data_IF_211481741133
#
_entry.id   IF_211481741133
#
_cell.length_a   1.000
_cell.length_b   1.000
_cell.length_c   1.000
_cell.angle_alpha   90.00
_cell.angle_beta   90.00
_cell.angle_gamma   90.00
#
_symmetry.space_group_name_H-M   'P 1'
#
loop_
_entity.id
_entity.type
_entity.pdbx_description
1 polymer ?
#
# COMPACT_ATOMS: atom_id res chain seq x y z
N UNK A 1 -3.07 39.26 -2.03
CA UNK A 1 -1.58 39.04 -2.62
C UNK A 1 -1.58 37.56 -2.61
N UNK A 2 -1.13 37.16 -3.84
CA UNK A 2 -0.53 35.85 -3.81
C UNK A 2 0.91 36.10 -4.21
N UNK A 3 1.69 34.69 -3.26
CA UNK A 3 3.02 34.83 -3.44
C UNK A 3 4.19 34.95 -4.62
N UNK A 4 4.64 35.25 -4.79
CA UNK A 4 5.33 35.05 -5.96
C UNK A 4 6.51 34.51 -5.66
N UNK A 5 6.84 32.78 -5.93
CA UNK A 5 7.47 31.54 -5.60
C UNK A 5 8.69 32.56 -6.69
N UNK A 6 10.12 32.81 -5.82
CA UNK A 6 11.38 32.78 -6.47
C UNK A 6 11.78 31.55 -6.00
N UNK A 7 12.69 30.75 -7.05
CA UNK A 7 13.59 29.34 -6.58
C UNK A 7 14.79 30.14 -5.73
N UNK A 8 14.99 29.70 -5.26
CA UNK A 8 16.39 29.83 -4.41
C UNK A 8 17.10 28.32 -4.51
N UNK A 9 18.20 28.19 -4.92
CA UNK A 9 19.36 27.15 -4.54
C UNK A 9 20.13 28.19 -3.56
N UNK A 10 19.54 27.12 -2.38
CA UNK A 10 20.98 27.44 -0.98
C UNK A 10 21.74 26.11 -0.39
N UNK A 11 23.19 26.96 -0.21
CA UNK A 11 24.07 25.47 0.33
C UNK A 11 23.77 25.37 1.50
N UNK A 12 24.06 23.73 1.70
CA UNK A 12 24.03 22.63 2.56
C UNK A 12 25.21 23.09 3.37
N UNK A 13 23.97 23.62 4.92
CA UNK A 13 24.70 23.16 6.35
C UNK A 13 24.43 22.10 6.87
N UNK A 14 24.75 21.37 6.99
CA UNK A 14 25.47 20.31 7.69
C UNK A 14 24.64 20.17 9.46
N UNK A 15 23.40 19.78 9.08
CA UNK A 15 22.30 19.17 9.79
C UNK A 15 21.74 17.68 9.48
N UNK A 16 22.01 16.61 9.54
CA UNK A 16 21.45 15.32 9.11
C UNK A 16 19.25 15.75 9.20
N UNK A 17 19.40 16.77 7.88
CA UNK A 17 17.41 15.91 7.50
C UNK A 17 17.48 15.13 7.27
N UNK A 18 15.97 14.55 7.62
CA UNK A 18 15.99 13.05 6.84
C UNK A 18 15.42 13.95 5.20
N UNK A 19 16.36 13.92 4.48
CA UNK A 19 16.87 14.03 3.06
C UNK A 19 15.28 14.62 2.35
N UNK A 20 14.35 15.46 2.63
CA UNK A 20 13.58 15.87 1.86
C UNK A 20 12.77 16.97 2.28
N UNK A 21 12.19 17.40 3.48
CA UNK A 21 11.82 18.33 4.16
C UNK A 21 12.44 19.88 4.22
N UNK A 22 11.82 21.01 3.91
CA UNK A 22 12.34 22.16 3.91
C UNK A 22 12.29 22.75 5.61
N UNK A 23 13.28 23.97 5.26
CA UNK A 23 13.40 23.97 7.19
C UNK A 23 12.09 24.90 7.43
N UNK A 24 11.55 24.47 8.57
CA UNK A 24 10.72 25.53 9.29
C UNK A 24 10.45 26.96 9.27
N UNK A 25 11.82 27.55 9.85
CA UNK A 25 11.95 28.89 9.76
C UNK A 25 12.13 29.47 8.55
N UNK A 26 11.74 29.23 7.22
CA UNK A 26 11.39 29.66 6.46
C UNK A 26 9.99 30.14 5.81
N UNK A 27 9.12 29.71 6.85
CA UNK A 27 7.90 29.83 6.90
C UNK A 27 7.38 30.97 6.67
N UNK A 28 7.34 31.46 7.82
CA UNK A 28 7.41 32.90 8.10
C UNK A 28 7.51 34.19 7.08
N UNK A 29 9.00 34.20 6.23
CA UNK A 29 9.27 35.09 5.69
C UNK A 29 8.62 34.83 4.24
N UNK A 30 8.12 33.32 3.88
CA UNK A 30 7.58 33.42 3.22
C UNK A 30 6.04 33.36 2.81
N UNK A 31 5.10 34.13 4.03
CA UNK A 31 4.26 34.26 4.08
C UNK A 31 3.25 32.76 4.61
N UNK A 32 3.72 31.93 5.25
CA UNK A 32 2.86 30.66 5.27
C UNK A 32 3.44 30.90 7.05
N UNK A 33 1.94 30.48 7.84
CA UNK A 33 2.19 30.54 9.05
C UNK A 33 3.12 29.33 9.33
N UNK A 34 3.93 29.49 10.58
CA UNK A 34 4.66 29.25 11.28
C UNK A 34 4.15 27.88 12.08
N UNK A 35 5.07 26.78 12.23
CA UNK A 35 4.51 25.32 12.46
C UNK A 35 5.45 25.35 14.14
N UNK A 36 4.61 24.82 14.88
CA UNK A 36 6.02 24.31 15.76
C UNK A 36 6.58 23.05 16.33
N UNK A 37 7.53 22.58 16.47
CA UNK A 37 8.97 21.71 16.12
C UNK A 37 9.38 21.38 17.73
N UNK A 38 9.22 20.55 17.83
CA UNK A 38 9.77 19.64 19.14
C UNK A 38 11.66 19.89 19.14
N UNK A 39 12.17 20.58 17.97
CA UNK A 39 13.78 20.87 18.28
C UNK A 39 13.57 22.20 18.16
N UNK A 40 12.80 23.07 17.48
CA UNK A 40 13.07 24.42 17.40
C UNK A 40 11.95 25.25 18.04
N UNK A 41 10.76 24.88 18.60
CA UNK A 41 9.81 25.20 19.27
C UNK A 41 8.87 26.11 18.25
N UNK A 42 8.22 26.80 18.79
CA UNK A 42 7.59 27.75 17.69
C UNK A 42 8.02 29.10 17.97
N UNK A 43 7.97 30.13 16.33
CA UNK A 43 8.98 31.43 16.56
C UNK A 43 7.57 31.96 17.22
N UNK A 44 8.29 32.80 18.02
CA UNK A 44 7.38 34.10 18.80
C UNK A 44 6.52 32.90 19.74
N UNK A 45 5.21 34.17 19.92
CA UNK A 45 4.06 33.64 20.95
C UNK A 45 3.23 32.55 20.02
N UNK A 46 2.88 31.42 20.78
CA UNK A 46 2.81 30.26 20.42
C UNK A 46 1.08 30.20 20.51
N UNK A 47 0.14 30.39 19.20
CA UNK A 47 -1.34 30.99 19.00
C UNK A 47 -1.86 29.34 19.37
N UNK A 48 -3.69 29.66 20.11
CA UNK A 48 -4.24 29.07 20.84
C UNK A 48 -4.49 27.46 20.48
N UNK A 49 -4.91 27.88 19.09
CA UNK A 49 -4.93 26.34 18.54
C UNK A 49 -3.45 25.08 18.31
N UNK A 50 -2.43 25.97 18.27
CA UNK A 50 -1.49 25.20 18.54
C UNK A 50 -0.70 24.68 20.15
N UNK A 51 -1.29 25.36 21.17
CA UNK A 51 -1.40 25.19 22.60
C UNK A 51 -2.31 24.39 22.82
N UNK A 52 -3.64 23.95 22.09
CA UNK A 52 -4.33 22.85 22.14
C UNK A 52 -3.34 21.72 22.41
N UNK A 53 -2.59 21.62 21.55
CA UNK A 53 -1.64 20.29 21.29
C UNK A 53 -0.49 20.18 22.01
N UNK A 54 0.29 21.27 22.49
CA UNK A 54 1.67 21.57 23.21
C UNK A 54 1.70 21.94 24.31
N UNK A 55 0.28 22.33 24.50
CA UNK A 55 -0.20 23.51 26.06
C UNK A 55 0.42 22.50 27.01
N UNK A 56 0.45 23.06 28.31
CA UNK A 56 0.60 22.76 29.39
C UNK A 56 -0.08 21.75 29.81
N UNK A 57 -1.40 22.01 29.66
CA UNK A 57 -2.38 20.92 29.92
C UNK A 57 -1.91 19.64 29.25
N UNK A 58 -1.30 19.43 28.34
CA UNK A 58 -0.68 18.15 27.81
C UNK A 58 1.00 17.61 27.39
N UNK A 59 1.20 17.89 28.84
CA UNK A 59 3.10 17.78 28.86
C UNK A 59 3.70 16.70 28.51
N UNK A 60 2.71 15.42 28.00
CA UNK A 60 3.39 14.18 27.56
C UNK A 60 3.20 14.16 26.05
N UNK A 61 2.37 15.29 25.52
CA UNK A 61 2.23 15.20 24.16
C UNK A 61 3.06 16.05 23.28
N UNK A 62 3.86 16.86 23.76
CA UNK A 62 4.64 17.36 23.20
C UNK A 62 6.28 16.48 22.85
N UNK A 63 6.25 15.20 23.71
CA UNK A 63 7.30 14.24 23.63
C UNK A 63 7.07 13.39 22.49
N UNK A 64 6.15 13.34 22.13
CA UNK A 64 5.09 12.50 21.11
C UNK A 64 5.23 12.81 19.44
N UNK A 65 5.09 14.64 19.74
CA UNK A 65 4.96 14.91 18.42
C UNK A 65 6.44 15.74 17.78
N UNK A 66 6.49 15.34 16.58
CA UNK A 66 7.50 16.24 15.79
C UNK A 66 6.98 17.74 14.82
N UNK A 67 5.95 18.23 14.66
CA UNK A 67 5.82 19.49 14.16
C UNK A 67 4.09 19.14 14.55
N UNK A 68 3.95 20.97 14.12
CA UNK A 68 2.15 21.17 14.49
C UNK A 68 2.08 22.07 14.17
N UNK A 69 1.21 22.33 13.03
CA UNK A 69 0.71 23.45 12.43
C UNK A 69 -0.45 23.01 11.32
N UNK A 70 -0.43 24.16 10.77
CA UNK A 70 -1.39 24.64 9.63
C UNK A 70 -1.38 23.22 8.51
N UNK A 71 -1.95 22.76 7.81
CA UNK A 71 -1.90 21.42 6.67
C UNK A 71 -1.43 22.19 5.58
N UNK A 72 -1.74 23.29 5.13
CA UNK A 72 -0.80 24.11 3.89
C UNK A 72 0.25 24.30 4.52
N UNK A 73 0.87 24.65 5.95
CA UNK A 73 2.59 25.08 5.87
C UNK A 73 3.49 23.77 5.98
N UNK A 74 2.70 22.37 6.61
CA UNK A 74 3.30 21.31 6.60
C UNK A 74 3.37 20.98 5.30
N UNK A 75 2.40 21.36 4.21
CA UNK A 75 2.50 20.46 3.15
C UNK A 75 3.88 21.22 2.00
N UNK A 76 4.00 22.48 2.72
CA UNK A 76 4.93 23.37 1.75
C UNK A 76 6.09 22.67 2.58
N UNK A 77 6.40 22.63 3.80
CA UNK A 77 7.49 21.93 4.23
C UNK A 77 8.14 20.73 3.68
N UNK A 78 7.01 19.57 3.61
CA UNK A 78 7.54 18.27 2.44
C UNK A 78 7.00 18.22 0.93
N UNK A 79 7.69 19.71 0.42
CA UNK A 79 7.79 20.10 -0.71
C UNK A 79 6.46 19.57 -1.81
N UNK A 80 5.10 19.98 -1.16
CA UNK A 80 3.82 19.90 -1.73
C UNK A 80 3.69 20.95 -2.18
N UNK A 81 4.02 21.98 -3.16
CA UNK A 81 3.87 23.14 -3.29
C UNK A 81 2.43 23.75 -3.71
N UNK A 82 2.15 22.90 -5.07
CA UNK A 82 0.79 22.94 -5.23
C UNK A 82 -0.54 22.75 -3.98
N UNK A 83 -0.76 21.74 -3.73
CA UNK A 83 -1.01 21.14 -2.18
C UNK A 83 -1.55 22.27 -1.28
N UNK A 84 -0.03 22.68 -1.10
CA UNK A 84 0.05 24.11 0.06
C UNK A 84 -0.56 25.27 -0.62
N UNK A 85 -0.54 25.55 -1.94
CA UNK A 85 -1.31 26.96 -2.67
C UNK A 85 -2.76 26.35 -2.63
N UNK A 86 -3.17 24.88 -2.56
CA UNK A 86 -4.80 24.92 -3.35
C UNK A 86 -5.41 24.95 -1.45
N UNK A 87 -4.56 24.94 -0.27
CA UNK A 87 -5.30 24.79 1.08
C UNK A 87 -5.27 26.32 1.06
N UNK A 88 -4.53 27.34 1.01
CA UNK A 88 -4.61 28.34 0.86
C UNK A 88 -5.93 29.38 -0.05
N UNK A 89 -6.39 28.56 -0.78
CA UNK A 89 -7.40 29.25 -1.83
C UNK A 89 -8.27 29.32 -0.86
N UNK A 90 -10.24 30.15 -1.69
CA UNK A 90 -11.07 30.59 -0.52
C UNK A 90 -11.48 29.42 -0.63
N UNK A 91 -11.43 28.31 -1.23
CA UNK A 91 -12.41 26.99 -1.63
C UNK A 91 -11.91 26.06 -0.38
N UNK A 92 -10.84 25.71 -0.04
CA UNK A 92 -10.00 24.99 0.82
C UNK A 92 -9.84 25.53 1.86
N UNK A 93 -10.00 26.80 1.88
CA UNK A 93 -9.16 27.54 3.53
C UNK A 93 -9.88 27.28 4.46
N UNK A 94 -11.20 26.88 4.58
CA UNK A 94 -11.53 26.43 6.06
C UNK A 94 -11.06 25.01 6.27
N UNK A 95 -10.35 24.34 5.38
CA UNK A 95 -9.98 22.76 6.01
C UNK A 95 -8.23 23.04 6.18
N UNK A 96 -7.67 23.93 6.33
CA UNK A 96 -6.12 24.20 6.61
C UNK A 96 -6.53 24.86 8.52
N UNK A 97 -6.49 23.33 9.21
CA UNK A 97 -6.61 23.44 10.14
C UNK A 97 -5.23 23.25 10.90
N UNK A 98 -4.86 23.40 12.41
CA UNK A 98 -4.18 22.92 12.58
C UNK A 98 -3.71 21.19 12.69
N UNK A 99 -2.75 20.94 13.01
CA UNK A 99 -2.42 19.26 12.95
C UNK A 99 -1.43 19.09 12.93
N UNK A 100 -1.12 17.63 13.88
CA UNK A 100 -0.33 17.19 14.60
C UNK A 100 0.76 16.48 13.98
N UNK A 101 1.94 16.27 13.74
CA UNK A 101 3.17 15.07 13.01
C UNK A 101 3.50 14.58 14.00
N UNK A 102 3.47 12.63 14.59
CA UNK A 102 4.06 12.48 15.51
C UNK A 102 5.80 12.44 15.10
N UNK A 103 6.32 12.18 16.43
CA UNK A 103 7.84 11.83 16.23
C UNK A 103 8.58 10.95 15.28
N UNK A 104 7.78 9.85 15.14
CA UNK A 104 7.75 8.71 14.37
C UNK A 104 7.11 9.12 13.09
N UNK A 105 6.67 10.05 12.44
CA UNK A 105 6.06 10.12 11.12
C UNK A 105 7.04 11.14 10.55
N UNK A 106 6.51 11.34 9.28
CA UNK A 106 6.75 12.28 8.16
C UNK A 106 5.06 13.05 8.05
N UNK A 107 5.70 14.60 7.04
CA UNK A 107 4.77 14.68 6.73
C UNK A 107 3.73 14.01 5.50
N UNK A 108 4.38 13.68 4.93
CA UNK A 108 3.88 12.49 3.63
C UNK A 108 3.13 11.90 4.19
N UNK A 109 3.37 10.82 4.91
CA UNK A 109 2.35 9.96 5.63
C UNK A 109 0.87 10.21 5.96
N UNK A 110 0.65 11.82 6.31
CA UNK A 110 -0.80 12.03 6.34
C UNK A 110 -1.04 12.06 5.25
N UNK A 111 -0.97 12.29 3.90
CA UNK A 111 -1.65 12.29 2.75
C UNK A 111 -2.75 11.01 2.50
N UNK A 112 -2.37 10.17 3.47
CA UNK A 112 -3.76 8.92 3.14
C UNK A 112 -4.92 9.66 3.75
N UNK A 113 -4.43 9.93 5.20
CA UNK A 113 -5.98 10.82 5.76
C UNK A 113 -6.01 11.86 5.50
N UNK A 114 -5.36 13.05 5.22
CA UNK A 114 -6.06 13.93 4.20
C UNK A 114 -7.17 13.78 3.19
N UNK A 115 -6.32 12.79 2.15
CA UNK A 115 -7.49 12.58 1.04
C UNK A 115 -8.53 11.61 1.46
N UNK A 116 -8.75 10.72 2.36
CA UNK A 116 -9.61 10.02 3.23
C UNK A 116 -10.88 10.84 3.70
N UNK A 117 -10.47 12.07 4.08
CA UNK A 117 -11.52 12.73 5.14
C UNK A 117 -11.18 14.01 4.34
N UNK A 118 -11.05 13.92 3.23
CA UNK A 118 -11.65 15.08 1.83
C UNK A 118 -11.14 15.91 1.87
N UNK A 119 -10.12 16.68 2.71
CA UNK A 119 -9.41 17.71 2.96
C UNK A 119 -8.72 18.22 1.70
N UNK A 120 -8.10 16.95 1.18
CA UNK A 120 -6.90 17.93 -0.19
C UNK A 120 -7.89 17.24 -1.46
N UNK A 121 -7.49 17.64 -2.59
CA UNK A 121 -8.59 17.26 -3.62
C UNK A 121 -7.85 15.65 -3.86
N UNK A 122 -8.70 14.72 -4.02
CA UNK A 122 -8.36 13.16 -4.54
C UNK A 122 -7.27 13.15 -5.87
N UNK A 123 -7.65 14.37 -6.21
CA UNK A 123 -6.95 14.39 -8.08
C UNK A 123 -5.74 14.82 -7.85
N UNK A 124 -4.90 15.87 -6.73
CA UNK A 124 -3.92 15.88 -6.30
C UNK A 124 -3.05 15.02 -5.48
N UNK A 125 -3.87 14.81 -4.51
CA UNK A 125 -3.45 13.14 -3.97
C UNK A 125 -2.40 12.46 -4.81
N UNK A 126 -3.49 12.37 -5.60
CA UNK A 126 -3.18 10.93 -7.10
C UNK A 126 -1.97 11.35 -7.53
N UNK A 127 -1.45 12.55 -7.72
CA UNK A 127 -0.07 13.04 -8.42
C UNK A 127 1.24 13.01 -7.34
N UNK A 128 0.52 12.67 -5.84
CA UNK A 128 1.69 12.42 -5.00
C UNK A 128 1.62 11.18 -4.46
N UNK A 129 1.20 10.30 -4.70
CA UNK A 129 1.14 8.52 -4.64
C UNK A 129 1.14 7.89 -5.92
N UNK A 130 1.24 8.17 -7.03
CA UNK A 130 1.22 7.62 -7.93
C UNK A 130 3.13 7.73 -8.02
N UNK A 131 3.60 6.53 -8.06
CA UNK A 131 4.79 6.71 -8.56
C UNK A 131 4.42 6.94 -10.22
N UNK A 132 5.60 7.55 -10.84
CA UNK A 132 5.40 8.45 -11.46
C UNK A 132 4.46 8.51 -13.17
N UNK A 133 4.48 9.75 -13.59
CA UNK A 133 3.45 9.73 -14.44
C UNK A 133 3.59 8.59 -15.95
N UNK A 134 2.15 8.14 -16.39
CA UNK A 134 2.26 7.24 -17.37
C UNK A 134 3.37 7.37 -18.18
N UNK A 135 4.25 8.27 -18.53
CA UNK A 135 5.63 8.03 -19.02
C UNK A 135 6.81 6.58 -18.57
N UNK A 136 6.13 6.32 -17.51
CA UNK A 136 6.70 4.90 -17.33
C UNK A 136 5.84 4.11 -17.71
N UNK A 137 4.77 4.20 -18.00
CA UNK A 137 3.93 3.36 -18.57
C UNK A 137 4.26 3.66 -20.45
N UNK A 138 5.47 4.35 -20.92
CA UNK A 138 5.60 4.44 -22.21
C UNK A 138 7.09 3.97 -22.64
N UNK A 139 7.58 3.83 -21.30
CA UNK A 139 8.87 2.29 -21.69
C UNK A 139 8.16 0.92 -21.39
N UNK A 140 6.80 0.89 -20.72
CA UNK A 140 6.29 -0.24 -20.32
C UNK A 140 5.04 -0.20 -21.15
N UNK A 141 5.12 0.06 -22.56
CA UNK A 141 4.14 -1.13 -23.37
C UNK A 141 4.32 -2.33 -22.56
N UNK A 142 3.16 -2.70 -21.76
CA UNK A 142 3.04 -4.32 -21.66
C UNK A 142 2.37 -4.45 -22.58
N UNK A 143 2.48 -5.23 -23.68
CA UNK A 143 2.25 -6.14 -24.67
C UNK A 143 2.08 -7.15 -24.28
N UNK A 144 0.47 -7.23 -23.69
CA UNK A 144 -0.11 -8.45 -23.37
C UNK A 144 0.02 -8.93 -21.84
N UNK A 145 -1.18 -8.59 -21.19
CA UNK A 145 -1.53 -9.87 -20.22
C UNK A 145 -1.70 -11.18 -20.56
N UNK A 146 -0.84 -11.72 -21.42
CA UNK A 146 -1.06 -13.31 -22.42
C UNK A 146 -0.04 -13.77 -21.69
N UNK A 147 -0.54 -15.32 -21.78
CA UNK A 147 -0.05 -16.28 -20.68
C UNK A 147 1.38 -16.19 -22.17
N UNK A 148 2.44 -17.02 -21.29
CA UNK A 148 3.93 -16.57 -22.11
C UNK A 148 3.85 -18.24 -22.79
N UNK A 149 3.80 -17.99 -24.47
CA UNK A 149 3.49 -18.84 -25.59
C UNK A 149 4.21 -20.55 -25.43
N UNK A 150 5.11 -20.76 -24.19
CA UNK A 150 5.65 -21.78 -23.81
C UNK A 150 4.97 -22.46 -23.01
N UNK A 151 4.34 -21.78 -22.31
CA UNK A 151 3.20 -22.25 -21.13
C UNK A 151 2.26 -23.13 -21.63
N UNK A 152 1.76 -24.47 -21.30
CA UNK A 152 1.29 -25.92 -22.04
C UNK A 152 0.28 -25.52 -20.68
N UNK A 153 -0.66 -26.76 -20.87
CA UNK A 153 -1.58 -26.75 -20.15
C UNK A 153 -1.82 -28.19 -19.03
N UNK A 154 0.33 -28.88 -19.07
CA UNK A 154 0.72 -29.49 -18.18
C UNK A 154 1.83 -28.68 -17.27
N UNK A 155 2.01 -29.17 -16.09
CA UNK A 155 3.05 -28.28 -14.99
C UNK A 155 4.21 -28.91 -15.60
N UNK A 156 4.87 -27.87 -16.10
CA UNK A 156 6.51 -27.78 -16.32
C UNK A 156 7.80 -27.22 -15.83
N UNK A 157 8.53 -27.44 -15.55
CA UNK A 157 9.61 -26.46 -15.00
C UNK A 157 10.50 -25.70 -15.57
N UNK A 158 10.18 -24.23 -15.49
CA UNK A 158 10.81 -23.07 -16.39
C UNK A 158 11.74 -22.36 -15.13
N UNK A 159 12.92 -21.83 -16.07
CA UNK A 159 13.70 -20.79 -15.53
C UNK A 159 12.80 -19.77 -15.59
N UNK A 160 12.70 -18.74 -13.94
CA UNK A 160 12.38 -17.87 -13.59
C UNK A 160 12.62 -16.96 -14.36
N UNK A 161 13.89 -16.57 -14.67
CA UNK A 161 14.21 -15.52 -15.46
C UNK A 161 13.89 -15.66 -17.61
N UNK A 162 13.31 -16.98 -18.03
CA UNK A 162 12.50 -17.56 -19.18
C UNK A 162 11.26 -16.97 -19.10
N UNK A 163 10.73 -16.94 -17.85
CA UNK A 163 9.29 -16.26 -17.64
C UNK A 163 9.16 -15.14 -17.41
N UNK A 164 10.25 -14.03 -16.89
CA UNK A 164 10.28 -12.98 -16.04
C UNK A 164 11.77 -12.42 -16.17
N UNK A 165 12.18 -12.28 -17.45
CA UNK A 165 13.97 -11.29 -17.78
C UNK A 165 14.22 -10.36 -16.73
N UNK A 166 12.71 -9.49 -16.04
CA UNK A 166 13.05 -8.41 -14.96
C UNK A 166 12.93 -8.98 -14.02
N UNK A 167 12.64 -10.10 -13.50
CA UNK A 167 12.91 -10.43 -12.10
C UNK A 167 14.34 -9.88 -11.52
N UNK A 168 13.58 -9.32 -10.39
CA UNK A 168 14.91 -9.23 -9.31
C UNK A 168 15.41 -10.56 -8.52
N UNK A 169 16.64 -10.37 -8.26
CA UNK A 169 16.83 -11.54 -7.23
C UNK A 169 16.94 -10.87 -5.47
N UNK A 170 15.16 -11.45 -5.71
CA UNK A 170 14.73 -11.06 -4.38
C UNK A 170 13.95 -12.45 -3.51
N UNK A 171 15.15 -13.44 -3.45
CA UNK A 171 14.83 -14.70 -3.04
C UNK A 171 13.93 -15.61 -3.43
N UNK A 172 13.49 -15.32 -5.40
CA UNK A 172 12.75 -15.84 -5.64
C UNK A 172 13.22 -17.18 -6.33
N UNK A 173 13.00 -18.48 -6.93
CA UNK A 173 13.65 -19.57 -6.36
C UNK A 173 14.11 -19.49 -8.68
N UNK A 174 15.32 -20.10 -8.60
CA UNK A 174 16.01 -19.64 -9.91
C UNK A 174 14.91 -20.76 -11.05
N UNK A 175 14.39 -21.96 -10.76
CA UNK A 175 13.00 -22.37 -11.26
C UNK A 175 12.12 -22.56 -10.55
N UNK A 176 10.59 -22.40 -11.53
CA UNK A 176 9.12 -22.90 -11.27
C UNK A 176 8.63 -23.66 -11.77
N UNK A 177 7.46 -23.87 -11.90
CA UNK A 177 6.44 -24.87 -11.97
C UNK A 177 5.58 -24.01 -12.95
N UNK A 178 5.26 -24.31 -13.86
CA UNK A 178 4.36 -22.89 -14.89
C UNK A 178 3.34 -23.73 -15.87
N UNK A 179 1.69 -23.78 -15.61
CA UNK A 179 0.86 -24.49 -16.42
C UNK A 179 -0.11 -23.69 -16.75
N UNK A 180 -1.25 -23.57 -18.19
CA UNK A 180 -2.06 -22.73 -18.22
C UNK A 180 -3.38 -23.66 -17.84
N UNK A 181 -4.24 -23.00 -17.64
CA UNK A 181 -5.64 -23.81 -17.01
C UNK A 181 -6.88 -23.01 -17.65
N UNK A 182 -7.98 -23.41 -18.69
CA UNK A 182 -8.89 -22.40 -18.82
C UNK A 182 -9.69 -22.46 -18.01
N UNK A 183 -10.25 -21.14 -17.51
CA UNK A 183 -11.64 -20.73 -16.46
C UNK A 183 -12.73 -21.71 -16.38
N UNK A 184 -13.36 -22.19 -15.56
CA UNK A 184 -14.04 -22.61 -15.24
C UNK A 184 -15.18 -22.14 -13.79
N UNK A 185 -16.08 -22.58 -13.12
CA UNK A 185 -16.79 -22.23 -12.09
C UNK A 185 -15.63 -22.60 -11.21
N UNK A 186 -15.50 -21.31 -9.82
CA UNK A 186 -14.08 -21.56 -9.12
C UNK A 186 -14.30 -23.29 -7.93
N UNK A 187 -15.05 -23.87 -8.28
CA UNK A 187 -15.13 -25.12 -7.52
C UNK A 187 -14.97 -26.33 -8.22
N UNK A 188 -14.97 -26.12 -9.50
CA UNK A 188 -14.36 -27.35 -10.52
C UNK A 188 -13.21 -26.44 -11.06
N UNK A 189 -12.55 -25.46 -11.24
CA UNK A 189 -11.86 -25.47 -11.44
C UNK A 189 -10.34 -25.31 -10.14
N UNK A 190 -10.86 -25.43 -9.12
CA UNK A 190 -10.37 -25.90 -7.45
C UNK A 190 -9.61 -27.11 -7.97
N UNK A 191 -11.10 -28.50 -8.16
CA UNK A 191 -10.77 -29.70 -8.22
C UNK A 191 -9.75 -29.96 -9.76
N UNK A 192 -9.86 -29.53 -10.26
CA UNK A 192 -9.00 -29.66 -11.34
C UNK A 192 -7.57 -29.44 -11.29
N UNK A 193 -7.44 -28.08 -10.88
CA UNK A 193 -6.33 -27.91 -9.98
C UNK A 193 -4.96 -28.38 -9.07
N UNK A 194 -6.31 -28.88 -8.08
CA UNK A 194 -5.99 -30.59 -7.04
C UNK A 194 -5.16 -31.45 -7.91
N UNK A 195 -6.39 -32.38 -8.53
CA UNK A 195 -5.98 -32.90 -9.34
C UNK A 195 -4.88 -33.29 -10.02
N UNK A 196 -4.93 -31.89 -10.90
CA UNK A 196 -3.81 -31.94 -12.23
C UNK A 196 -2.52 -30.91 -12.34
N UNK A 197 -2.99 -30.55 -11.29
CA UNK A 197 -1.42 -29.68 -10.98
C UNK A 197 -0.60 -29.55 -9.98
N UNK A 198 -1.55 -29.65 -8.92
CA UNK A 198 -0.55 -29.16 -7.44
C UNK A 198 -0.83 -30.29 -6.63
N UNK A 199 -1.30 -31.94 -6.98
CA UNK A 199 -1.68 -33.19 -6.38
C UNK A 199 -0.23 -33.86 -5.95
N UNK A 200 1.15 -33.33 -6.27
CA UNK A 200 2.45 -34.01 -5.98
C UNK A 200 3.30 -32.79 -5.20
N UNK A 201 2.30 -32.14 -5.08
CA UNK A 201 3.52 -30.60 -4.05
C UNK A 201 3.22 -30.75 -2.81
N UNK A 202 2.16 -31.14 -2.35
CA UNK A 202 2.01 -32.02 -1.08
C UNK A 202 0.73 -31.08 -0.11
N UNK A 203 0.79 -31.03 0.95
CA UNK A 203 -0.97 -30.66 1.78
C UNK A 203 -0.51 -29.28 2.24
N UNK A 204 0.98 -28.94 2.73
CA UNK A 204 1.10 -27.59 3.18
C UNK A 204 1.13 -26.17 2.56
N UNK A 205 0.10 -25.64 1.36
CA UNK A 205 0.24 -24.53 0.61
C UNK A 205 -0.25 -23.30 1.16
N UNK A 206 0.08 -22.70 0.05
CA UNK A 206 -0.51 -21.24 0.40
C UNK A 206 -0.84 -20.51 -1.26
N UNK A 207 -1.90 -20.47 -1.17
CA UNK A 207 -2.40 -19.47 -2.12
C UNK A 207 -2.77 -17.73 -2.67
N UNK A 208 -2.34 -17.25 -3.46
CA UNK A 208 -2.63 -15.95 -4.01
C UNK A 208 -3.01 -16.26 -5.61
N UNK A 209 -4.39 -15.55 -5.40
CA UNK A 209 -4.20 -15.12 -6.49
C UNK A 209 -4.54 -13.68 -6.70
N UNK A 210 -4.15 -13.33 -7.92
CA UNK A 210 -4.32 -11.79 -8.97
C UNK A 210 -4.15 -11.69 -10.33
N UNK A 211 -4.57 -10.17 -10.49
CA UNK A 211 -4.81 -10.47 -12.38
C UNK A 211 -3.40 -10.25 -12.71
N UNK A 212 -3.57 -11.29 -13.84
CA UNK A 212 -1.94 -10.99 -14.71
C UNK A 212 -1.35 -10.06 -14.96
N UNK A 213 -1.83 -8.86 -14.94
CA UNK A 213 -1.12 -7.54 -15.46
C UNK A 213 -0.33 -7.08 -14.14
N UNK A 214 -0.51 -7.89 -13.17
CA UNK A 214 -0.06 -7.32 -11.81
C UNK A 214 1.59 -8.28 -11.60
N UNK A 215 1.42 -9.67 -12.19
CA UNK A 215 2.03 -10.07 -12.25
C UNK A 215 4.02 -9.50 -12.49
N UNK A 216 3.78 -9.42 -13.49
CA UNK A 216 4.85 -8.55 -13.81
C UNK A 216 5.99 -8.09 -12.78
N UNK A 217 5.27 -6.76 -12.48
CA UNK A 217 5.58 -5.90 -11.47
C UNK A 217 5.80 -6.67 -9.96
N UNK A 218 4.75 -7.91 -9.80
CA UNK A 218 4.92 -8.88 -8.63
C UNK A 218 6.29 -9.18 -8.44
N UNK A 219 6.91 -9.91 -9.90
CA UNK A 219 7.88 -10.64 -9.99
C UNK A 219 9.13 -9.79 -10.00
N UNK A 220 9.36 -8.81 -10.68
CA UNK A 220 9.88 -7.62 -10.06
C UNK A 220 10.47 -7.26 -8.78
N UNK A 221 9.64 -6.65 -8.13
CA UNK A 221 9.32 -6.70 -6.74
C UNK A 221 8.92 -7.37 -5.98
N UNK A 222 9.41 -8.73 -5.69
CA UNK A 222 8.67 -9.17 -4.52
C UNK A 222 8.92 -8.66 -3.07
N UNK A 223 7.43 -7.64 -3.11
CA UNK A 223 7.69 -6.99 -1.41
C UNK A 223 6.22 -6.70 -1.06
N UNK A 224 6.04 -6.49 0.16
CA UNK A 224 4.72 -5.55 0.87
C UNK A 224 4.12 -4.67 -0.55
N UNK A 225 3.11 -4.69 -0.42
CA UNK A 225 2.44 -3.87 -1.43
C UNK A 225 1.97 -2.42 -0.31
N UNK A 226 3.14 -1.40 -0.30
CA UNK A 226 2.44 -0.20 0.79
C UNK A 226 1.81 0.43 0.89
N UNK A 227 1.04 0.60 -0.63
CA UNK A 227 -0.16 1.79 -0.63
C UNK A 227 -0.62 1.43 -2.25
N UNK A 228 -2.11 0.84 -1.99
CA UNK A 228 -2.75 0.62 -3.07
C UNK A 228 -3.90 0.50 -2.62
N UNK A 229 -5.31 1.01 -3.09
CA UNK A 229 -6.55 0.67 -2.92
C UNK A 229 -7.03 0.05 -3.82
N UNK A 230 -6.20 -1.23 -4.13
CA UNK A 230 -6.72 -2.58 -4.95
C UNK A 230 -6.97 -3.57 -4.53
N UNK A 231 -7.72 -4.53 -5.45
CA UNK A 231 -8.12 -5.93 -4.30
C UNK A 231 -7.16 -6.71 -4.10
N UNK A 232 -6.04 -6.59 -3.89
CA UNK A 232 -4.41 -7.31 -3.54
C UNK A 232 -3.91 -6.65 -2.86
N UNK A 233 -4.71 -5.72 -1.79
CA UNK A 233 -4.16 -4.74 -0.34
C UNK A 233 -5.54 -4.61 -0.29
N UNK A 234 -6.39 -5.04 0.52
CA UNK A 234 -8.15 -5.47 0.63
C UNK A 234 -8.03 -4.93 2.23
N UNK A 235 -6.62 -5.22 3.28
CA UNK A 235 -6.58 -4.76 4.45
C UNK A 235 -5.44 -4.68 5.40
N UNK A 236 -4.48 -3.50 3.61
CA UNK A 236 -4.03 -2.47 5.03
C UNK A 236 -2.08 -3.39 3.65
N UNK A 237 -1.21 -3.02 3.96
CA UNK A 237 0.06 -3.06 3.13
C UNK A 237 0.54 -4.66 3.59
N UNK A 238 0.20 -5.21 2.87
CA UNK A 238 0.89 -7.25 2.70
C UNK A 238 0.58 -7.75 1.83
N UNK A 239 1.60 -8.81 1.70
CA UNK A 239 0.96 -10.29 0.50
C UNK A 239 0.29 -11.00 1.27
N UNK A 240 -1.24 -11.39 0.75
CA UNK A 240 -2.20 -11.87 1.23
C UNK A 240 -2.01 -13.22 0.44
N UNK A 241 -1.96 -14.38 1.36
CA UNK A 241 -2.14 -15.94 0.81
C UNK A 241 -3.03 -16.39 1.66
N UNK A 242 -3.77 -17.51 1.31
CA UNK A 242 -4.51 -18.07 1.87
C UNK A 242 -4.19 -19.51 1.78
N UNK A 243 -4.77 -20.50 2.40
CA UNK A 243 -4.65 -22.30 2.07
C UNK A 243 -5.70 -22.60 1.62
N UNK A 244 -6.95 -21.93 1.20
CA UNK A 244 -8.21 -21.82 0.65
C UNK A 244 -7.94 -21.90 -1.02
N UNK A 245 -7.77 -22.80 -1.94
CA UNK A 245 -7.88 -22.44 -3.07
C UNK A 245 -8.89 -21.96 -3.80
N UNK A 246 -9.94 -22.35 -3.19
CA UNK A 246 -11.06 -21.22 -3.93
C UNK A 246 -11.07 -19.68 -3.99
N UNK A 247 -10.73 -19.85 -2.39
CA UNK A 247 -10.56 -18.00 -2.15
C UNK A 247 -9.82 -17.46 -3.25
N UNK A 248 -8.39 -18.23 -3.05
CA UNK A 248 -7.45 -17.60 -3.76
C UNK A 248 -8.03 -17.52 -5.37
N UNK A 249 -8.54 -18.00 -6.06
CA UNK A 249 -9.25 -18.65 -7.53
C UNK A 249 -10.76 -17.44 -7.44
N UNK A 250 -11.31 -16.96 -6.45
CA UNK A 250 -11.77 -15.78 -6.45
C UNK A 250 -11.09 -14.69 -6.76
N UNK A 251 -9.96 -14.11 -5.93
CA UNK A 251 -8.98 -13.08 -6.41
C UNK A 251 -8.66 -13.17 -7.42
N UNK A 252 -8.07 -13.91 -8.18
CA UNK A 252 -7.77 -14.05 -9.37
C UNK A 252 -8.79 -14.13 -10.43
N UNK A 253 -9.63 -14.39 -10.48
CA UNK A 253 -10.54 -14.43 -11.26
C UNK A 253 -10.26 -14.84 -12.46
N UNK A 254 -11.57 -14.92 -13.79
CA UNK A 254 -11.11 -15.60 -15.29
C UNK A 254 -9.45 -15.11 -16.00
N UNK A 255 -9.28 -13.63 -15.98
CA UNK A 255 -8.10 -13.76 -16.79
C UNK A 255 -6.91 -13.74 -15.52
N UNK A 256 -6.87 -14.41 -14.43
CA UNK A 256 -6.12 -14.22 -13.30
C UNK A 256 -4.85 -14.72 -13.49
N UNK A 257 -4.11 -14.98 -12.47
CA UNK A 257 -2.99 -15.88 -12.04
C UNK A 257 -2.84 -16.38 -10.86
N UNK A 258 -2.49 -17.62 -10.53
CA UNK A 258 -2.47 -18.22 -9.14
C UNK A 258 -1.38 -18.14 -9.05
N UNK A 259 -0.58 -17.56 -7.78
CA UNK A 259 0.85 -18.25 -7.24
C UNK A 259 0.69 -19.30 -6.26
N UNK A 260 1.28 -20.34 -6.36
CA UNK A 260 1.50 -21.22 -4.87
C UNK A 260 2.99 -21.59 -4.69
N UNK A 261 2.75 -21.21 -3.19
CA UNK A 261 3.69 -21.27 -2.13
C UNK A 261 3.53 -22.84 -1.27
N UNK A 262 5.31 -23.46 -1.56
CA UNK A 262 4.81 -24.74 -0.54
C UNK A 262 5.64 -24.55 0.66
N UNK A 263 5.02 -24.99 2.36
CA UNK A 263 5.78 -24.88 3.18
C UNK A 263 6.52 -23.76 3.52
N UNK A 264 6.25 -22.60 3.56
CA UNK A 264 6.61 -21.24 3.80
C UNK A 264 7.39 -21.61 4.85
N UNK A 265 8.75 -21.13 5.25
CA UNK A 265 9.43 -21.00 6.39
C UNK A 265 9.24 -19.53 7.45
N UNK A 266 7.83 -19.51 8.06
CA UNK A 266 7.67 -18.21 9.10
C UNK A 266 8.37 -18.05 10.41
N UNK A 267 9.56 -19.42 10.59
CA UNK A 267 9.92 -19.56 11.97
C UNK A 267 10.81 -18.28 11.87
N UNK A 268 10.69 -17.50 12.89
CA UNK A 268 11.18 -16.19 13.73
C UNK A 268 10.85 -15.13 12.48
N UNK A 269 9.84 -15.37 11.78
CA UNK A 269 9.26 -13.91 11.02
C UNK A 269 7.86 -13.70 11.89
N UNK A 270 7.89 -12.04 11.65
CA UNK A 270 6.81 -11.43 11.87
C UNK A 270 5.39 -12.01 10.79
N UNK A 271 4.71 -12.44 10.86
CA UNK A 271 3.27 -12.75 10.04
C UNK A 271 1.64 -12.53 10.63
N UNK A 272 1.42 -11.50 9.82
CA UNK A 272 0.01 -11.63 10.49
C UNK A 272 -1.08 -12.60 10.03
N UNK A 273 -1.40 -13.76 10.77
CA UNK A 273 -2.14 -14.64 11.34
C UNK A 273 -3.04 -14.46 11.91
N UNK A 274 -4.35 -14.08 11.26
CA UNK A 274 -5.53 -13.61 11.99
C UNK A 274 -6.52 -14.43 12.17
N UNK A 275 -6.71 -15.00 13.23
CA UNK A 275 -7.78 -16.08 13.78
C UNK A 275 -9.03 -15.75 12.91
N UNK A 276 -10.42 -16.24 13.32
CA UNK A 276 -11.72 -16.25 12.83
C UNK A 276 -12.24 -14.82 13.10
N UNK A 277 -11.79 -14.49 14.72
CA UNK A 277 -12.73 -13.59 15.21
C UNK A 277 -11.63 -12.28 14.73
N UNK A 278 -10.60 -11.86 15.18
CA UNK A 278 -9.47 -11.26 14.70
C UNK A 278 -9.94 -10.93 13.55
N UNK A 279 -9.87 -11.44 12.73
CA UNK A 279 -9.81 -11.46 11.07
C UNK A 279 -11.06 -10.96 10.75
N UNK A 280 -12.45 -11.19 11.53
CA UNK A 280 -14.19 -10.86 11.57
C UNK A 280 -13.83 -9.14 11.83
N UNK A 281 -13.08 -8.94 13.37
CA UNK A 281 -12.57 -7.56 13.62
C UNK A 281 -11.48 -6.67 12.97
N UNK A 282 -10.75 -7.25 12.22
CA UNK A 282 -10.35 -6.54 11.32
C UNK A 282 -10.88 -6.14 10.19
N UNK A 283 -11.65 -7.24 9.51
CA UNK A 283 -12.51 -6.60 8.27
C UNK A 283 -13.95 -5.88 8.41
N UNK A 284 -14.27 -5.88 9.43
CA UNK A 284 -15.40 -4.87 10.48
C UNK A 284 -14.47 -3.43 9.99
N UNK A 285 -13.43 -3.72 10.90
CA UNK A 285 -12.78 -2.23 10.73
C UNK A 285 -12.79 -1.49 9.26
N UNK A 286 -11.95 -2.23 8.54
CA UNK A 286 -11.44 -1.75 7.33
C UNK A 286 -12.59 -1.97 5.81
N UNK A 287 -13.96 -2.86 6.48
CA UNK A 287 -15.12 -2.55 5.55
C UNK A 287 -16.21 -1.51 5.91
N UNK A 288 -16.05 -0.66 7.14
CA UNK A 288 -16.96 0.14 7.62
C UNK A 288 -18.21 -0.57 8.04
N UNK A 289 -17.94 -1.92 8.08
CA UNK A 289 -19.18 -2.62 9.49
C UNK A 289 -19.02 -2.52 10.42
N UNK A 290 -19.55 -1.25 11.03
CA UNK A 290 -19.57 -1.11 12.77
C UNK A 290 -21.06 -2.23 12.76
N UNK A 291 -20.65 -3.05 14.07
CA UNK A 291 -21.29 -3.98 14.65
C UNK A 291 -22.51 -2.99 14.37
N UNK A 292 -23.48 -3.76 13.57
CA UNK A 292 -24.72 -2.84 12.98
C UNK A 292 -26.05 -3.10 14.29
N UNK A 293 -26.33 -1.64 14.30
CA UNK A 293 -27.62 -1.21 14.74
C UNK A 293 -27.99 -0.74 12.76
N UNK A 294 -28.99 -1.82 12.35
CA UNK A 294 -29.55 -1.52 11.34
C UNK A 294 -29.64 -1.08 10.35
N UNK A 295 -28.61 -1.40 9.01
CA UNK A 295 -28.93 -1.13 7.76
C UNK A 295 -30.15 -0.71 6.78
N UNK A 296 -30.57 0.50 6.11
CA UNK A 296 -31.41 0.67 5.74
C UNK A 296 -31.52 -0.28 4.45
N UNK A 297 -32.35 -0.49 3.79
CA UNK A 297 -32.75 -1.05 2.26
C UNK A 297 -32.29 -0.36 0.87
N UNK A 298 -31.05 -0.43 0.30
CA UNK A 298 -31.52 0.15 -1.12
C UNK A 298 -29.63 0.42 -1.46
N UNK A 299 -28.48 -0.07 -0.92
CA UNK A 299 -27.14 0.69 -1.49
C UNK A 299 -26.65 -0.44 -1.94
N UNK A 300 -26.87 -1.11 -2.85
CA UNK A 300 -25.48 -1.91 -3.54
C UNK A 300 -24.26 -1.47 -4.41
N UNK A 301 -23.57 -1.06 -3.03
CA UNK A 301 -21.80 -1.64 -2.96
C UNK A 301 -21.96 -2.64 -3.18
N UNK A 302 -21.29 -3.95 -3.74
CA UNK A 302 -20.59 -5.35 -3.50
C UNK A 302 -19.29 -5.38 -2.44
N UNK A 303 -19.87 -5.13 -1.52
CA UNK A 303 -18.78 -5.02 -0.37
C UNK A 303 -18.55 -7.15 -0.48
N UNK A 304 -16.93 -7.03 -0.77
CA UNK A 304 -17.21 -8.29 -0.99
C UNK A 304 -17.13 -8.87 0.46
N UNK A 305 -18.05 -10.09 0.72
CA UNK A 305 -18.12 -10.75 2.19
C UNK A 305 -16.95 -11.64 2.43
N UNK A 306 -16.18 -11.03 3.63
CA UNK A 306 -14.76 -11.78 3.98
C UNK A 306 -15.62 -13.49 4.21
N UNK A 307 -14.94 -14.38 3.32
CA UNK A 307 -15.42 -15.69 4.03
C UNK A 307 -14.99 -16.64 5.14
N UNK A 308 -15.16 -17.23 5.78
CA UNK A 308 -14.70 -18.16 6.92
C UNK A 308 -13.16 -18.64 7.01
N UNK A 309 -12.44 -18.30 5.91
CA UNK A 309 -10.77 -18.80 5.84
C UNK A 309 -9.86 -17.87 6.17
N UNK A 310 -8.79 -18.48 7.21
CA UNK A 310 -7.27 -17.75 7.30
C UNK A 310 -6.86 -17.25 6.20
N UNK A 311 -6.22 -16.01 6.11
CA UNK A 311 -5.20 -15.63 5.77
C UNK A 311 -4.08 -15.29 6.56
N UNK A 312 -2.70 -15.92 5.97
CA UNK A 312 -1.04 -15.48 6.19
C UNK A 312 -1.11 -14.25 5.93
N UNK A 313 -0.79 -13.36 6.03
CA UNK A 313 -0.10 -11.73 4.83
C UNK A 313 1.29 -11.72 5.63
N UNK A 314 1.92 -11.65 4.77
CA UNK A 314 3.85 -10.95 5.22
C UNK A 314 3.54 -9.56 4.83
N UNK A 315 3.64 -9.04 6.10
CA UNK A 315 3.52 -7.75 6.08
C UNK A 315 4.79 -6.87 5.73
N UNK A 316 6.14 -7.46 6.41
CA UNK A 316 7.60 -7.32 6.45
C UNK A 316 8.05 -7.73 5.51
N UNK A 317 9.36 -7.03 5.00
CA UNK A 317 10.39 -7.77 3.75
C UNK A 317 10.99 -9.55 4.01
N UNK A 318 10.82 -9.70 5.78
CA UNK A 318 11.69 -11.03 5.70
C UNK A 318 10.51 -11.75 5.79
N UNK A 319 9.06 -11.44 5.66
CA UNK A 319 7.77 -12.85 5.39
C UNK A 319 7.78 -13.27 4.04
N UNK A 320 7.68 -12.05 2.93
CA UNK A 320 7.34 -11.65 1.63
C UNK A 320 9.20 -12.29 1.39
N UNK A 321 10.31 -12.39 1.87
CA UNK A 321 11.97 -13.79 1.39
C UNK A 321 10.92 -14.78 1.56
N UNK A 322 10.75 -14.92 2.95
CA UNK A 322 9.76 -16.52 3.16
C UNK A 322 8.70 -16.59 2.22
N UNK A 323 8.12 -16.27 1.31
CA UNK A 323 6.62 -16.57 0.71
C UNK A 323 7.91 -16.54 -0.92
N UNK A 324 8.83 -15.96 -1.38
CA UNK A 324 9.04 -15.57 -2.66
C UNK A 324 10.02 -16.88 -2.87
N UNK A 325 10.84 -17.52 -1.52
CA UNK A 325 11.61 -18.31 -1.42
C UNK A 325 10.36 -19.58 -1.63
N UNK A 326 9.28 -19.59 -1.07
CA UNK A 326 8.52 -21.22 -1.26
C UNK A 326 7.66 -20.83 -2.15
N UNK A 327 7.58 -19.58 -3.60
CA UNK A 327 7.13 -20.01 -4.35
C UNK A 327 7.76 -21.13 -5.66
N UNK A 328 6.88 -21.80 -5.99
CA UNK A 328 6.84 -22.96 -6.42
C UNK A 328 5.94 -23.53 -7.68
N UNK A 329 4.64 -22.40 -7.83
CA UNK A 329 3.96 -22.92 -9.26
C UNK A 329 3.54 -21.60 -9.43
N UNK A 330 3.44 -21.24 -11.02
CA UNK A 330 2.73 -19.83 -11.23
C UNK A 330 1.45 -21.01 -12.32
N UNK A 331 0.37 -20.53 -11.78
CA UNK A 331 -0.92 -21.19 -12.95
C UNK A 331 -1.76 -20.05 -13.40
N UNK A 332 -2.10 -19.88 -14.92
CA UNK A 332 -2.15 -19.38 -15.41
C UNK A 332 -3.64 -19.57 -15.98
N UNK A 333 -4.84 -18.31 -15.81
CA UNK A 333 -5.82 -18.66 -15.53
C UNK A 333 -6.72 -18.53 -17.42
N UNK A 334 -7.31 -18.64 -17.81
CA UNK A 334 -7.53 -18.09 -19.38
C UNK A 334 -8.80 -18.50 -19.84
#
# INVERSE_FOLDING_TARGET
MAPVLQREEEEDSGFVSWAGERNPQVLAPLGFRPVWSNVDGYPGEIPADILEWVGPENPTAADHLRLVGPISSLLWLARFDDLAQIMLSPEFIAWDEVIAVPSSANIRSLLPDLAADERIPSSLYQRYTEYPPASMSAAFDSPEASVPSCVTTTAESFSLLSLYPLAADQHLPAKLLSARISFDKPNKLARRIERDLISTLGNDLLFRGTKRRLLKPQMKWFVPVLNSSNTDNEFGPGIYTTPSLEHALHYAGPQGVLLVFKSPDFHNVDVWELDGIEWRTTVDHWTGRRAATQKPPGSSTRIRDPGPHTQVVATAYPGAAALALSLCMVIWIE
#
